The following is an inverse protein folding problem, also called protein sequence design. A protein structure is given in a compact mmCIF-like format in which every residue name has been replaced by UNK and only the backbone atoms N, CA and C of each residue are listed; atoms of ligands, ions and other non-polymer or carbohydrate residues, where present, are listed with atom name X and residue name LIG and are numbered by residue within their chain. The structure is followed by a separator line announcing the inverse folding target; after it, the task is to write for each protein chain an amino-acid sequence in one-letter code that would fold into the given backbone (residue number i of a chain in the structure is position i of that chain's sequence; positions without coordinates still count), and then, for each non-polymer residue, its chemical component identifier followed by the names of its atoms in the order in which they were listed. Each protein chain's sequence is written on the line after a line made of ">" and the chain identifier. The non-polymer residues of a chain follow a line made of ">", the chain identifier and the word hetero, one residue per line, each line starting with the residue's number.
data_IF_759184007701
#
_entry.id   IF_759184007701
#
_cell.length_a   1.000
_cell.length_b   1.000
_cell.length_c   1.000
_cell.angle_alpha   90.00
_cell.angle_beta   90.00
_cell.angle_gamma   90.00
#
_symmetry.space_group_name_H-M   'P 1'
#
loop_
_entity.id
_entity.type
_entity.pdbx_description
1 polymer ?
#
# COMPACT_ATOMS: atom_id res chain seq x y z
N UNK A 1 3.63 4.79 -11.27
CA UNK A 1 3.37 3.74 -9.40
C UNK A 1 4.16 4.07 -8.47
N UNK A 2 3.08 5.10 -7.56
CA UNK A 2 3.28 5.14 -6.52
C UNK A 2 3.02 3.92 -5.35
N UNK A 3 4.19 3.99 -4.42
CA UNK A 3 3.21 2.91 -3.23
C UNK A 3 3.47 3.77 -2.15
N UNK A 4 2.26 3.01 -1.22
CA UNK A 4 2.17 3.91 0.20
C UNK A 4 2.19 2.46 1.65
N UNK A 5 2.33 2.52 2.40
CA UNK A 5 2.22 1.97 3.57
C UNK A 5 2.16 2.48 5.24
N UNK A 6 0.85 1.58 5.79
CA UNK A 6 1.05 2.33 7.20
C UNK A 6 1.37 2.22 8.41
N UNK A 7 2.66 1.32 8.13
CA UNK A 7 4.02 1.52 8.87
C UNK A 7 4.97 1.55 8.27
N UNK A 8 5.03 2.47 6.74
CA UNK A 8 6.33 2.68 6.55
C UNK A 8 7.08 1.36 6.47
N UNK A 9 8.41 1.09 6.50
CA UNK A 9 9.23 0.22 5.79
C UNK A 9 9.14 -0.65 7.62
N UNK A 10 8.68 -0.61 8.22
CA UNK A 10 8.16 -1.20 9.89
C UNK A 10 6.99 -2.39 9.47
N UNK A 11 6.17 -3.12 10.89
CA UNK A 11 5.24 -4.08 10.14
C UNK A 11 3.84 -3.15 10.27
N UNK A 12 3.36 -3.28 8.66
CA UNK A 12 2.43 -2.67 7.78
C UNK A 12 1.42 -3.51 7.95
N UNK A 13 0.26 -3.06 7.96
CA UNK A 13 -1.14 -4.05 7.95
C UNK A 13 -1.69 -3.45 6.43
N UNK A 14 -1.49 -2.29 5.87
CA UNK A 14 -1.96 -2.14 4.96
C UNK A 14 -0.71 -1.69 3.60
N UNK A 15 -0.89 -1.86 2.55
CA UNK A 15 0.32 -1.59 1.67
C UNK A 15 -0.95 -1.21 0.19
N UNK A 16 -0.28 0.01 -0.20
CA UNK A 16 -1.40 0.21 -1.48
C UNK A 16 -0.23 0.64 -2.42
N UNK A 17 -0.95 0.11 -3.57
CA UNK A 17 -0.02 0.95 -4.90
C UNK A 17 -1.11 1.93 -5.70
N UNK A 18 -0.66 3.20 -6.24
CA UNK A 18 -1.44 4.35 -6.69
C UNK A 18 -0.95 4.39 -8.12
N UNK A 19 -1.41 4.08 -9.06
CA UNK A 19 -1.27 4.42 -10.72
C UNK A 19 -1.14 5.45 -11.11
N UNK A 20 -0.26 6.54 -10.39
CA UNK A 20 -0.15 7.86 -10.48
C UNK A 20 1.34 8.22 -11.44
N UNK A 21 1.43 8.68 -11.72
CA UNK A 21 2.91 9.73 -12.22
C UNK A 21 3.36 10.73 -11.06
N UNK A 22 5.18 10.36 -11.06
CA UNK A 22 5.85 10.71 -9.73
C UNK A 22 5.82 11.99 -9.62
N UNK A 23 5.36 12.83 -10.50
CA UNK A 23 5.57 14.22 -10.92
C UNK A 23 5.17 15.38 -10.05
N UNK A 24 3.99 14.76 -9.14
CA UNK A 24 3.38 15.48 -8.02
C UNK A 24 2.23 16.34 -8.21
N UNK A 25 1.79 15.75 -9.38
CA UNK A 25 0.44 16.20 -10.07
C UNK A 25 -1.00 15.71 -9.27
N UNK A 26 -1.29 16.30 -8.10
CA UNK A 26 -2.49 15.98 -7.53
C UNK A 26 -3.59 15.59 -7.98
N UNK A 27 -4.26 16.20 -8.84
CA UNK A 27 -5.52 16.13 -9.66
C UNK A 27 -4.84 14.33 -10.11
N UNK A 28 -3.68 13.95 -11.01
CA UNK A 28 -3.79 12.83 -11.38
C UNK A 28 -4.18 11.68 -10.50
N UNK A 29 -3.17 11.90 -9.48
CA UNK A 29 -2.58 11.31 -8.68
C UNK A 29 -4.12 10.96 -7.23
N UNK A 30 -5.09 12.09 -7.87
CA UNK A 30 -6.34 11.43 -6.62
C UNK A 30 -7.52 10.73 -7.40
N UNK A 31 -7.29 10.96 -8.70
CA UNK A 31 -8.11 9.84 -9.30
C UNK A 31 -7.49 9.18 -10.18
N UNK A 32 -6.58 8.52 -9.64
CA UNK A 32 -5.51 7.70 -10.17
C UNK A 32 -6.15 6.02 -10.14
N UNK A 33 -5.94 5.23 -10.47
CA UNK A 33 -6.31 3.98 -10.35
C UNK A 33 -5.35 3.29 -9.48
N UNK A 34 -6.26 2.48 -8.14
CA UNK A 34 -5.35 2.42 -6.41
C UNK A 34 -6.04 0.79 -6.73
N UNK A 35 -4.90 -0.03 -5.94
CA UNK A 35 -4.95 -1.58 -5.46
C UNK A 35 -4.13 -1.23 -3.68
N UNK A 36 -4.38 -2.48 -3.33
CA UNK A 36 -4.73 -3.00 -2.16
C UNK A 36 -4.05 -4.02 -2.21
N UNK A 37 -2.74 -4.79 -1.41
CA UNK A 37 -2.41 -5.89 -1.48
C UNK A 37 -3.16 -6.56 -0.65
N UNK A 38 -3.67 -7.85 -0.88
CA UNK A 38 -4.51 -9.23 -0.11
C UNK A 38 -3.34 -9.42 0.36
N UNK A 39 -2.61 -9.68 1.69
CA UNK A 39 -2.12 -10.62 2.50
C UNK A 39 -2.44 -12.33 2.08
N UNK A 40 -3.57 -12.74 2.35
CA UNK A 40 -4.53 -13.79 1.94
C UNK A 40 -4.32 -14.32 0.71
N UNK A 41 -4.24 -13.50 -0.20
CA UNK A 41 -4.09 -14.28 -1.80
C UNK A 41 -2.84 -13.96 -2.19
N UNK A 42 -1.94 -13.12 -1.72
CA UNK A 42 -0.91 -13.00 -2.89
C UNK A 42 -1.11 -11.88 -3.91
N UNK A 43 -2.01 -11.03 -3.82
CA UNK A 43 -2.61 -10.38 -5.03
C UNK A 43 -2.80 -8.82 -4.68
N UNK A 44 -2.65 -7.68 -5.91
CA UNK A 44 -2.66 -7.04 -5.97
C UNK A 44 -4.32 -6.81 -5.90
N UNK A 45 -5.19 -5.71 -5.34
CA UNK A 45 -6.83 -5.82 -5.74
C UNK A 45 -7.20 -4.29 -6.03
N UNK A 46 -8.72 -4.33 -6.56
CA UNK A 46 -8.36 -2.52 -7.07
C UNK A 46 -9.24 -1.65 -5.64
N UNK A 47 -9.07 -0.87 -5.33
CA UNK A 47 -9.30 -0.28 -3.89
C UNK A 47 -9.65 1.00 -4.51
N UNK A 48 -11.06 1.36 -4.73
CA UNK A 48 -11.35 2.59 -5.32
C UNK A 48 -10.91 3.86 -3.35
N UNK A 49 -10.85 3.58 -2.46
CA UNK A 49 -10.95 4.26 -1.32
C UNK A 49 -9.30 4.45 -0.80
N UNK A 50 -8.21 3.81 -1.54
CA UNK A 50 -6.43 3.70 -1.53
C UNK A 50 -6.69 5.50 -1.11
N UNK A 51 -6.55 6.25 -1.83
CA UNK A 51 -6.46 7.63 -1.55
C UNK A 51 -7.06 8.35 -0.12
N UNK A 52 -7.98 7.88 -0.40
CA UNK A 52 -8.88 8.38 1.03
C UNK A 52 -8.32 7.94 2.17
N UNK A 53 -7.89 6.27 2.45
CA UNK A 53 -7.06 6.01 3.47
C UNK A 53 -5.59 6.86 3.67
N UNK A 54 -5.12 7.32 2.34
CA UNK A 54 -3.74 7.62 2.71
C UNK A 54 -3.97 9.02 3.06
N UNK A 55 -5.00 10.08 2.53
CA UNK A 55 -5.01 11.00 3.34
C UNK A 55 -5.39 11.42 4.46
N UNK A 56 -6.53 10.16 4.81
CA UNK A 56 -7.21 10.76 5.77
C UNK A 56 -7.50 10.15 7.25
N UNK A 57 -6.13 8.86 6.98
CA UNK A 57 -5.50 8.53 8.51
C UNK A 57 -4.46 8.83 9.10
N UNK A 58 -3.48 9.31 7.68
CA UNK A 58 -1.90 10.40 8.46
C UNK A 58 -0.99 8.79 8.42
N UNK A 59 -1.64 7.80 8.88
CA UNK A 59 -0.08 7.01 9.14
C UNK A 59 0.10 6.47 7.87
N UNK A 60 0.42 6.75 6.47
CA UNK A 60 0.65 6.28 5.27
C UNK A 60 2.06 7.22 4.52
N UNK A 61 2.89 6.16 4.68
CA UNK A 61 4.46 7.06 4.28
C UNK A 61 4.41 6.08 2.68
N UNK A 62 5.03 7.15 1.96
CA UNK A 62 5.19 6.64 0.81
C UNK A 62 6.95 6.11 0.53
N UNK A 63 6.52 4.97 0.27
CA UNK A 63 7.63 3.76 0.35
C UNK A 63 8.66 3.82 -1.34
N UNK A 64 9.86 3.06 -1.32
CA UNK A 64 10.41 2.86 -2.10
C UNK A 64 9.69 1.33 -2.69
N UNK A 65 9.71 1.54 -4.32
CA UNK A 65 9.46 0.04 -5.32
C UNK A 65 9.94 -0.85 -4.84
N UNK A 66 11.30 -0.67 -4.05
CA UNK A 66 12.21 -1.70 -3.92
C UNK A 66 12.01 -2.24 -2.30
N UNK A 67 11.15 -1.89 -1.46
CA UNK A 67 10.50 -1.83 -0.19
C UNK A 67 9.42 -2.96 -0.18
N UNK A 68 8.86 -2.92 -1.23
CA UNK A 68 7.80 -3.44 -1.50
C UNK A 68 7.76 -5.09 -0.91
N UNK A 69 8.69 -5.55 -1.40
CA UNK A 69 8.37 -6.96 -1.30
C UNK A 69 8.76 -7.46 -0.04
N UNK A 70 9.84 -6.62 0.59
CA UNK A 70 10.10 -6.80 2.05
C UNK A 70 8.83 -6.57 2.77
N UNK A 71 8.31 -5.70 2.46
CA UNK A 71 6.78 -5.74 3.31
C UNK A 71 5.84 -6.23 3.02
N UNK A 72 5.33 -6.98 2.10
CA UNK A 72 4.63 -7.79 1.10
C UNK A 72 5.28 -9.50 2.52
N UNK A 73 6.32 -9.63 2.61
CA UNK A 73 7.38 -11.01 3.06
C UNK A 73 6.67 -10.74 5.16
N UNK A 74 6.94 -9.90 5.20
CA UNK A 74 6.85 -9.30 6.83
C UNK A 74 5.39 -9.56 7.17
N UNK A 75 4.17 -8.54 6.62
CA UNK A 75 2.80 -8.71 6.63
C UNK A 75 2.07 -10.57 6.04
N UNK A 76 2.92 -11.35 5.24
CA UNK A 76 2.96 -12.55 4.95
C UNK A 76 2.87 -13.25 6.37
N UNK A 77 3.96 -13.02 7.06
CA UNK A 77 4.91 -14.02 8.30
C UNK A 77 3.94 -13.38 9.15
N UNK A 78 3.51 -12.03 9.47
CA UNK A 78 2.66 -12.09 10.49
C UNK A 78 1.38 -12.89 10.14
N UNK A 79 0.35 -12.57 9.00
CA UNK A 79 -0.44 -13.03 9.05
C UNK A 79 -0.75 -14.52 9.43
N UNK A 80 0.37 -15.55 9.20
CA UNK A 80 0.45 -16.57 8.85
C UNK A 80 0.73 -17.03 10.74
N UNK A 81 1.43 -16.09 11.87
CA UNK A 81 1.41 -16.01 12.63
C UNK A 81 0.21 -16.02 13.92
N UNK A 82 -0.67 -15.37 13.42
CA UNK A 82 -1.99 -15.04 13.70
C UNK A 82 -3.22 -15.93 13.55
N UNK A 83 -2.82 -16.57 12.82
CA UNK A 83 -4.09 -17.79 11.65
C UNK A 83 -3.56 -18.57 11.77
N UNK A 84 -2.48 -19.15 12.82
CA UNK A 84 -2.22 -20.55 12.97
C UNK A 84 -2.75 -21.02 14.48
#
# INVERSE_FOLDING_TARGET
>A
MLYYSNGGPGPATKLLRVDAPGDGDRDKWLFAPAERWNVKTGEWKSDSLAQLDILGTGDFFMVDASQVAGIQRKMKARYEVFTS
#
